data_IF_578705839360
#
_entry.id   IF_578705839360
#
_cell.length_a   1.000
_cell.length_b   1.000
_cell.length_c   1.000
_cell.angle_alpha   90.00
_cell.angle_beta   90.00
_cell.angle_gamma   90.00
#
_symmetry.space_group_name_H-M   'P 1'
#
loop_
_entity.id
_entity.type
_entity.pdbx_description
1 polymer ?
#
# COMPACT_ATOMS: atom_id res chain seq x y z
N UNK A 1 -15.54 2.50 9.51
CA UNK A 1 -14.54 3.84 10.08
C UNK A 1 -13.39 2.52 9.95
N UNK A 2 -12.02 2.35 8.89
CA UNK A 2 -11.21 2.17 8.71
C UNK A 2 -10.30 2.75 9.41
N UNK A 3 -9.71 1.54 10.20
CA UNK A 3 -8.11 1.88 11.01
C UNK A 3 -7.59 1.56 10.27
N UNK A 4 -5.94 2.25 10.31
CA UNK A 4 -4.71 2.28 10.06
C UNK A 4 -3.72 2.19 10.89
N UNK A 5 -2.76 1.09 10.97
CA UNK A 5 -1.81 0.83 11.87
C UNK A 5 -0.33 1.52 11.05
N UNK A 6 0.35 2.17 11.75
CA UNK A 6 1.79 2.29 10.91
C UNK A 6 2.84 2.03 11.65
N UNK A 7 3.91 1.49 11.13
CA UNK A 7 4.98 0.55 11.90
C UNK A 7 6.23 1.62 10.99
N UNK A 8 7.54 1.64 11.56
CA UNK A 8 8.71 1.20 10.61
C UNK A 8 8.68 0.13 9.57
N UNK A 9 9.04 0.33 8.51
CA UNK A 9 8.65 -0.63 7.50
C UNK A 9 10.57 -1.09 7.09
N UNK A 10 11.46 -0.81 8.08
CA UNK A 10 12.53 -0.97 7.16
C UNK A 10 13.18 0.02 5.96
N UNK A 11 14.55 -0.79 5.16
CA UNK A 11 15.04 -0.23 4.12
C UNK A 11 14.59 -1.64 2.81
N UNK A 12 13.58 -1.07 1.70
CA UNK A 12 13.60 -1.75 0.49
C UNK A 12 14.61 -1.63 -0.35
N UNK A 13 15.15 -2.28 -1.32
CA UNK A 13 15.78 -2.49 -2.54
C UNK A 13 14.81 -2.70 -3.53
N UNK A 14 14.34 -1.82 -4.58
CA UNK A 14 13.25 -1.85 -5.85
C UNK A 14 14.36 -1.40 -6.38
N UNK A 15 13.36 -1.97 -7.72
CA UNK A 15 13.60 -1.57 -8.87
C UNK A 15 14.24 -0.03 -9.12
N UNK A 16 13.56 0.93 -8.70
CA UNK A 16 13.64 2.17 -8.72
C UNK A 16 14.99 2.61 -7.80
N UNK A 17 15.48 1.83 -7.04
CA UNK A 17 16.43 2.33 -5.74
C UNK A 17 16.17 1.43 -4.86
N UNK A 18 16.72 2.28 -3.79
CA UNK A 18 16.65 2.44 -2.66
C UNK A 18 16.11 2.48 -1.56
N UNK A 19 15.45 2.31 -0.59
CA UNK A 19 14.16 3.41 0.05
C UNK A 19 13.86 2.99 1.73
N UNK A 20 14.26 4.01 2.87
CA UNK A 20 13.09 3.52 3.86
C UNK A 20 11.62 3.92 3.56
N UNK A 21 11.10 2.62 4.55
CA UNK A 21 10.44 3.02 4.65
C UNK A 21 9.30 2.79 6.21
N UNK A 22 7.85 2.88 5.52
CA UNK A 22 6.58 3.08 6.56
C UNK A 22 5.95 1.02 6.03
N UNK A 23 6.03 0.65 6.97
CA UNK A 23 4.53 -0.70 6.68
C UNK A 23 3.66 0.22 7.55
N UNK A 24 2.48 0.49 6.12
CA UNK A 24 1.12 0.70 6.73
C UNK A 24 0.26 -0.80 6.42
N UNK A 25 -0.92 -0.84 7.06
CA UNK A 25 -1.69 -1.89 7.85
C UNK A 25 -2.89 -1.42 8.05
N UNK A 26 -3.84 -1.33 6.48
CA UNK A 26 -5.39 -1.23 6.82
C UNK A 26 -6.05 -2.30 7.52
N UNK A 27 -6.79 -1.94 8.66
CA UNK A 27 -7.66 -2.78 9.55
C UNK A 27 -9.14 -2.46 8.77
N UNK A 28 -9.30 -3.73 7.90
CA UNK A 28 -10.54 -3.68 7.01
C UNK A 28 -11.78 -3.99 8.21
N UNK A 29 -12.42 -3.74 8.96
CA UNK A 29 -13.97 -3.90 9.33
C UNK A 29 -14.89 -4.08 7.93
N UNK A 30 -15.66 -5.16 8.23
CA UNK A 30 -16.86 -5.64 7.89
C UNK A 30 -16.88 -6.58 6.09
N UNK A 31 -17.79 -7.69 6.32
CA UNK A 31 -18.13 -8.47 5.59
C UNK A 31 -18.94 -8.17 4.51
N UNK A 32 -18.71 -7.29 4.04
CA UNK A 32 -19.90 -6.99 2.66
C UNK A 32 -19.09 -6.64 1.21
N UNK A 33 -18.99 -7.80 0.18
CA UNK A 33 -18.50 -7.94 -0.85
C UNK A 33 -17.65 -9.16 -1.51
N UNK A 34 -17.10 -8.86 -2.63
CA UNK A 34 -16.67 -9.66 -3.34
C UNK A 34 -14.99 -9.86 -2.91
N UNK A 35 -14.80 -8.59 -2.06
CA UNK A 35 -13.58 -8.52 -1.22
C UNK A 35 -13.84 -8.53 0.64
N UNK A 36 -14.31 -10.19 0.66
CA UNK A 36 -13.83 -10.33 2.02
C UNK A 36 -12.52 -10.87 2.18
N UNK A 37 -12.30 -9.51 2.54
CA UNK A 37 -11.01 -9.16 3.13
C UNK A 37 -10.80 -10.10 4.32
N UNK A 38 -10.67 -11.15 4.48
CA UNK A 38 -10.11 -12.09 5.39
C UNK A 38 -8.50 -12.09 5.26
N UNK A 39 -7.90 -11.05 5.17
CA UNK A 39 -6.57 -11.01 4.17
C UNK A 39 -5.83 -9.23 4.84
N UNK A 40 -4.90 -10.16 5.06
CA UNK A 40 -3.86 -9.25 5.94
C UNK A 40 -3.21 -8.09 4.61
N UNK A 41 -3.42 -7.07 4.24
CA UNK A 41 -2.93 -5.97 3.73
C UNK A 41 -1.48 -5.44 4.33
N UNK A 42 0.02 -5.96 3.73
CA UNK A 42 0.52 -4.82 3.90
C UNK A 42 1.36 -3.89 2.99
N UNK A 43 1.54 -2.82 3.22
CA UNK A 43 1.49 -1.74 1.54
C UNK A 43 2.89 -0.76 2.41
N UNK A 44 4.18 -1.32 1.96
CA UNK A 44 5.37 -0.36 2.28
C UNK A 44 5.62 0.53 1.54
N UNK A 45 5.91 2.04 2.10
CA UNK A 45 5.67 3.56 1.49
C UNK A 45 6.99 3.73 1.72
N UNK A 46 7.85 4.98 0.58
CA UNK A 46 8.56 5.22 1.46
C UNK A 46 8.45 6.42 2.43
N UNK A 47 9.64 6.53 2.56
CA UNK A 47 9.67 7.30 4.09
C UNK A 47 10.10 9.16 3.39
N UNK A 48 9.62 9.68 2.59
CA UNK A 48 9.77 10.85 2.38
C UNK A 48 8.10 11.49 2.15
N UNK A 49 8.16 12.69 1.58
CA UNK A 49 6.91 13.78 1.56
C UNK A 49 5.78 13.15 0.60
N UNK A 50 6.01 11.98 -0.25
CA UNK A 50 5.13 11.23 -1.14
C UNK A 50 4.68 9.90 -1.03
N UNK A 51 4.84 9.80 -0.26
CA UNK A 51 4.30 8.58 0.65
C UNK A 51 4.34 6.76 -0.56
N UNK A 52 5.24 6.59 -1.67
CA UNK A 52 4.64 6.16 -2.50
C UNK A 52 4.92 5.02 -2.48
N UNK A 53 4.23 3.87 -2.49
CA UNK A 53 4.03 2.35 -2.20
C UNK A 53 5.02 1.69 -3.23
N UNK A 54 6.06 1.38 -2.67
CA UNK A 54 7.01 0.30 -3.22
C UNK A 54 6.91 -1.18 -3.60
N UNK A 55 6.28 -1.95 -1.99
CA UNK A 55 5.84 -3.10 -2.01
C UNK A 55 4.36 -3.24 -1.46
N UNK A 56 3.24 -4.36 -2.06
CA UNK A 56 2.74 -4.98 -1.64
C UNK A 56 2.38 -5.92 -1.21
N UNK A 57 2.17 -7.00 0.06
CA UNK A 57 1.59 -7.87 0.24
C UNK A 57 0.08 -8.32 0.33
N UNK A 58 -0.60 -8.98 -0.39
CA UNK A 58 -1.90 -9.91 0.70
C UNK A 58 -1.97 -10.96 0.84
N UNK A 59 -2.18 -11.25 2.12
CA UNK A 59 -3.05 -12.63 1.88
C UNK A 59 -4.48 -12.93 1.63
N UNK A 60 -4.92 -13.55 1.09
CA UNK A 60 -6.45 -13.52 0.52
C UNK A 60 -6.93 -15.10 0.47
N UNK A 61 -8.17 -15.46 0.97
CA UNK A 61 -8.88 -16.48 0.97
C UNK A 61 -8.45 -17.62 0.13
N UNK A 62 -7.91 -17.42 -1.01
CA UNK A 62 -7.75 -18.23 -1.83
C UNK A 62 -6.11 -18.39 -1.95
N UNK A 63 -5.17 -17.73 -1.45
CA UNK A 63 -3.60 -17.89 -1.60
C UNK A 63 -3.15 -16.32 -0.81
N UNK A 64 -1.72 -15.96 -1.85
CA UNK A 64 -1.38 -14.54 -1.88
C UNK A 64 -1.07 -13.99 -2.96
N UNK A 65 -0.96 -12.26 -3.42
CA UNK A 65 -0.40 -11.69 -3.90
C UNK A 65 0.68 -11.02 -3.41
N UNK A 66 1.96 -11.19 -4.39
CA UNK A 66 2.80 -9.72 -3.83
C UNK A 66 3.27 -8.98 -5.39
N UNK A 67 2.95 -7.52 -4.59
CA UNK A 67 3.69 -6.38 -6.08
C UNK A 67 4.70 -5.57 -5.29
N UNK A 68 5.23 -5.49 -6.61
CA UNK A 68 6.28 -4.40 -6.66
C UNK A 68 6.44 -3.88 -7.86
N UNK A 69 7.32 -2.65 -7.22
CA UNK A 69 7.30 -1.13 -7.72
C UNK A 69 8.05 -1.38 -9.08
N UNK A 70 8.06 -1.25 -9.77
CA UNK A 70 8.82 -1.39 -11.45
C UNK A 70 9.08 0.17 -12.02
N UNK A 71 8.53 1.16 -11.73
CA UNK A 71 8.68 2.28 -12.34
C UNK A 71 7.89 3.06 -11.78
N UNK A 72 7.94 4.78 -11.43
CA UNK A 72 7.65 5.54 -11.79
C UNK A 72 7.69 6.84 -12.45
N UNK A 73 6.84 7.75 -12.91
CA UNK A 73 6.89 9.26 -13.41
C UNK A 73 5.86 10.03 -12.63
N UNK A 74 6.73 10.95 -12.82
CA UNK A 74 6.18 12.68 -12.22
C UNK A 74 5.13 12.99 -13.01
N UNK A 75 5.02 13.08 -14.86
CA UNK A 75 4.39 14.09 -15.38
C UNK A 75 3.12 12.68 -16.26
N UNK A 76 2.48 12.33 -15.31
CA UNK A 76 1.51 11.66 -14.96
C UNK A 76 0.30 12.40 -14.20
N UNK A 77 -0.46 13.31 -14.48
CA UNK A 77 -1.16 14.33 -14.10
C UNK A 77 -1.92 13.27 -12.22
N UNK A 78 -1.20 13.96 -11.31
CA UNK A 78 -2.09 13.51 -10.55
C UNK A 78 -3.59 14.33 -9.73
N UNK A 79 -4.15 13.60 -10.11
CA UNK A 79 -5.58 13.64 -9.98
C UNK A 79 -5.91 14.26 -8.69
N UNK A 80 -6.17 15.46 -8.25
CA UNK A 80 -6.74 16.21 -6.76
C UNK A 80 -7.04 15.06 -5.88
N UNK A 81 -6.48 14.61 -4.95
CA UNK A 81 -7.30 13.75 -4.05
C UNK A 81 -8.68 14.13 -3.40
N UNK A 82 -9.05 15.19 -3.45
CA UNK A 82 -10.86 15.74 -3.16
C UNK A 82 -11.77 14.62 -3.76
N UNK A 83 -11.46 14.21 -4.87
CA UNK A 83 -12.68 13.08 -5.65
C UNK A 83 -12.90 11.75 -5.49
N UNK A 84 -12.08 11.37 -4.21
CA UNK A 84 -11.90 9.98 -3.63
C UNK A 84 -12.98 9.53 -2.57
N UNK A 85 -13.21 10.60 -1.80
CA UNK A 85 -13.99 10.62 -0.57
C UNK A 85 -15.23 10.92 -0.42
N UNK A 86 -15.98 11.27 -1.47
CA UNK A 86 -17.61 11.75 -1.29
C UNK A 86 -18.14 10.73 -1.08
#
# INVERSE_FOLDING_TARGET
KLEVEVYEGGTINSDIGKFDTYLVIPRLKHDSGIFRAQGELNIWMTKDKRHIPLKLSSKVVVGSFVAEIIDYSDNGAPKSYDKFFK
#
